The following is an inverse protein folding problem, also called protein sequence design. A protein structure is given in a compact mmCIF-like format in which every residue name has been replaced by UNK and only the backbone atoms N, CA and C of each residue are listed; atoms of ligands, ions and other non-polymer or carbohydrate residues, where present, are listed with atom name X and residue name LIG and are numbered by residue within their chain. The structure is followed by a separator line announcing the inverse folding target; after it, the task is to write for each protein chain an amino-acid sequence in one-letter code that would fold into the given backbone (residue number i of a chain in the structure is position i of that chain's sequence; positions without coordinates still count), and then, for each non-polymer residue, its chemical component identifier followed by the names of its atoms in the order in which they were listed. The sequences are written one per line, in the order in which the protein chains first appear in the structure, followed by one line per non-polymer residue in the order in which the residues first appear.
data_IF_396009794327
#
_entry.id   IF_396009794327
#
_cell.length_a   1.000
_cell.length_b   1.000
_cell.length_c   1.000
_cell.angle_alpha   90.00
_cell.angle_beta   90.00
_cell.angle_gamma   90.00
#
_symmetry.space_group_name_H-M   'P 1'
#
loop_
_entity.id
_entity.type
_entity.pdbx_description
1 polymer ?
#
# COMPACT_ATOMS: atom_id res chain seq x y z
N UNK A 1 64.00 10.28 16.29
CA UNK A 1 63.91 8.46 15.44
C UNK A 1 62.12 7.90 15.88
N UNK A 2 61.20 9.35 16.08
CA UNK A 2 59.99 8.66 16.23
C UNK A 2 58.96 9.02 15.90
N UNK A 3 59.27 9.52 15.16
CA UNK A 3 57.97 10.42 13.56
C UNK A 3 57.32 9.52 12.82
N UNK A 4 57.94 8.22 12.13
CA UNK A 4 57.02 7.53 11.10
C UNK A 4 56.68 6.40 11.81
N UNK A 5 56.68 5.84 13.11
CA UNK A 5 55.85 5.05 13.70
C UNK A 5 54.38 5.22 13.59
N UNK A 6 54.16 6.25 14.03
CA UNK A 6 52.19 6.54 14.00
C UNK A 6 51.82 6.65 12.55
N UNK A 7 51.94 6.94 11.78
CA UNK A 7 51.59 6.87 9.84
C UNK A 7 51.11 5.91 9.74
N UNK A 8 51.50 4.90 10.13
CA UNK A 8 51.43 3.57 9.96
C UNK A 8 50.26 2.70 10.25
N UNK A 9 50.16 3.05 11.30
CA UNK A 9 48.93 2.66 12.45
C UNK A 9 46.91 2.98 11.91
N UNK A 10 47.32 4.34 11.33
CA UNK A 10 45.82 4.64 10.75
C UNK A 10 45.67 4.14 9.66
N UNK A 11 46.28 4.37 8.86
CA UNK A 11 46.21 3.19 7.41
C UNK A 11 45.21 1.77 7.19
N UNK A 12 45.76 1.07 8.53
CA UNK A 12 45.43 -0.16 8.39
C UNK A 12 44.01 -0.38 9.72
N UNK A 13 43.38 0.97 9.96
CA UNK A 13 41.89 1.30 10.34
C UNK A 13 40.79 1.65 9.75
N UNK A 14 41.20 2.40 8.46
CA UNK A 14 39.95 2.27 7.47
C UNK A 14 39.22 1.24 6.85
N UNK A 15 40.05 0.38 6.42
CA UNK A 15 39.46 -0.33 5.54
C UNK A 15 38.76 -1.75 6.08
N UNK A 16 38.30 -1.52 7.12
CA UNK A 16 37.30 -2.75 8.22
C UNK A 16 36.18 -2.58 7.90
N UNK A 17 35.73 -1.21 7.71
CA UNK A 17 34.41 -1.03 8.06
C UNK A 17 33.42 -0.57 6.61
N UNK A 18 34.22 -1.18 5.33
CA UNK A 18 32.96 -1.66 4.18
C UNK A 18 32.88 -2.66 3.65
N UNK A 19 32.21 -3.32 4.50
CA UNK A 19 31.62 -4.70 4.55
C UNK A 19 30.15 -5.03 5.75
N UNK A 20 29.10 -4.00 5.02
CA UNK A 20 28.29 -4.87 5.60
C UNK A 20 26.98 -3.82 4.89
N UNK A 21 26.32 -4.43 4.28
CA UNK A 21 25.05 -4.62 4.25
C UNK A 21 24.21 -4.81 3.12
N UNK A 22 24.30 -6.12 2.64
CA UNK A 22 23.94 -7.29 1.71
C UNK A 22 22.18 -7.57 3.12
N UNK A 23 21.64 -7.18 2.67
CA UNK A 23 20.29 -7.20 3.69
C UNK A 23 20.35 -8.71 3.54
N UNK A 24 20.47 -9.74 4.60
CA UNK A 24 20.14 -11.20 4.93
C UNK A 24 18.62 -10.92 4.81
N UNK A 25 18.40 -11.80 3.24
CA UNK A 25 16.88 -12.18 3.38
C UNK A 25 16.67 -13.24 4.46
N UNK A 26 15.97 -13.13 5.10
CA UNK A 26 15.74 -14.47 6.21
C UNK A 26 15.28 -15.79 4.97
N UNK A 27 16.27 -16.48 4.79
CA UNK A 27 15.61 -17.74 4.25
C UNK A 27 15.75 -18.39 5.22
N UNK A 28 13.76 -19.10 5.29
CA UNK A 28 13.80 -19.92 6.14
C UNK A 28 14.34 -21.03 6.02
N UNK A 29 14.28 -22.39 7.08
CA UNK A 29 15.01 -23.38 7.40
C UNK A 29 15.14 -24.72 6.36
N UNK A 30 13.97 -24.17 5.60
CA UNK A 30 13.38 -24.99 4.97
C UNK A 30 13.61 -25.01 2.95
N UNK A 31 14.79 -23.88 3.08
CA UNK A 31 15.50 -23.21 1.63
C UNK A 31 14.27 -23.18 0.24
N UNK A 32 13.50 -23.09 0.96
CA UNK A 32 11.92 -22.53 -0.19
C UNK A 32 12.26 -20.99 -0.22
N UNK A 33 12.33 -20.22 -1.27
CA UNK A 33 11.90 -18.96 -1.38
C UNK A 33 10.53 -18.96 -0.88
N UNK A 34 10.18 -17.78 -0.19
CA UNK A 34 9.13 -17.54 0.20
C UNK A 34 8.18 -17.28 -0.53
N UNK A 35 6.77 -18.08 -0.61
CA UNK A 35 5.36 -17.92 -2.13
C UNK A 35 5.41 -16.61 -1.62
N UNK A 36 5.78 -15.41 -2.74
CA UNK A 36 5.24 -14.36 -2.47
C UNK A 36 3.97 -14.85 -2.94
N UNK A 37 2.76 -14.15 -2.58
CA UNK A 37 1.20 -14.12 -3.43
C UNK A 37 1.12 -13.78 -4.34
N UNK A 38 0.92 -14.34 -5.18
CA UNK A 38 0.95 -14.23 -6.59
C UNK A 38 -0.28 -12.83 -6.95
N UNK A 39 0.58 -11.86 -7.42
CA UNK A 39 -0.24 -11.07 -7.42
C UNK A 39 -1.07 -10.83 -8.52
N UNK A 40 -2.49 -10.52 -8.33
CA UNK A 40 -3.58 -10.80 -9.74
C UNK A 40 -3.03 -9.80 -10.34
N UNK A 41 -2.45 -10.01 -11.77
CA UNK A 41 -2.45 -8.53 -12.75
C UNK A 41 -3.73 -8.67 -13.43
N UNK A 42 -3.56 -7.17 -13.34
CA UNK A 42 -4.79 -6.73 -14.14
C UNK A 42 -3.84 -6.40 -15.36
N UNK A 43 -4.96 -6.39 -16.63
CA UNK A 43 -4.20 -5.64 -17.83
C UNK A 43 -5.57 -5.26 -18.68
N UNK A 44 -5.56 -4.50 -19.93
CA UNK A 44 -6.43 -3.70 -20.53
C UNK A 44 -5.76 -5.43 -21.67
N UNK A 45 -6.77 -6.19 -22.27
CA UNK A 45 -7.33 -6.96 -23.16
C UNK A 45 -7.60 -6.28 -24.56
N UNK A 46 -7.55 -6.89 -25.87
CA UNK A 46 -7.97 -6.11 -27.08
C UNK A 46 -8.37 -7.68 -27.47
N UNK A 47 -9.59 -8.26 -28.25
CA UNK A 47 -10.18 -8.99 -28.50
C UNK A 47 -11.17 -8.90 -29.90
N UNK A 48 -10.99 -9.38 -30.53
CA UNK A 48 -12.55 -8.93 -31.75
C UNK A 48 -12.62 -7.94 -32.27
N UNK A 49 -11.54 -6.42 -31.56
CA UNK A 49 -11.68 -5.23 -31.96
C UNK A 49 -12.64 -4.47 -31.18
N UNK A 50 -12.82 -5.41 -29.46
CA UNK A 50 -13.07 -4.90 -28.18
C UNK A 50 -12.25 -4.76 -27.30
N UNK A 51 -11.61 -3.70 -26.53
CA UNK A 51 -11.21 -3.62 -25.32
C UNK A 51 -11.61 -3.80 -24.20
N UNK A 52 -11.29 -4.40 -23.54
CA UNK A 52 -11.77 -4.92 -21.96
C UNK A 52 -10.74 -4.56 -20.83
N UNK A 53 -11.06 -4.45 -19.80
CA UNK A 53 -10.39 -5.21 -18.46
C UNK A 53 -10.28 -6.46 -18.38
N UNK A 54 -9.14 -7.29 -18.22
CA UNK A 54 -8.66 -8.51 -17.46
C UNK A 54 -8.14 -8.70 -16.48
N UNK A 55 -9.13 -9.37 -15.24
CA UNK A 55 -8.48 -10.19 -14.00
C UNK A 55 -8.57 -11.46 -14.20
N UNK A 56 -7.32 -11.53 -13.82
CA UNK A 56 -7.09 -12.65 -13.18
C UNK A 56 -7.42 -14.02 -14.84
N UNK A 57 -6.89 -13.36 -16.30
CA UNK A 57 -7.19 -13.76 -17.25
C UNK A 57 -8.79 -14.00 -17.52
N UNK A 58 -9.60 -13.42 -17.18
CA UNK A 58 -11.03 -13.42 -17.16
C UNK A 58 -11.26 -11.88 -17.50
N UNK A 59 -12.38 -11.69 -18.73
CA UNK A 59 -12.93 -10.20 -18.86
C UNK A 59 -13.45 -10.16 -17.46
N UNK A 60 -12.93 -8.46 -17.33
CA UNK A 60 -13.74 -8.21 -15.59
C UNK A 60 -14.36 -6.49 -16.04
N UNK A 61 -16.01 -7.13 -16.08
CA UNK A 61 -17.08 -6.42 -16.41
C UNK A 61 -17.18 -5.02 -15.18
N UNK A 62 -16.27 -3.87 -15.17
CA UNK A 62 -16.17 -3.15 -14.02
C UNK A 62 -17.58 -2.15 -13.80
N UNK A 63 -18.09 -2.62 -12.30
CA UNK A 63 -19.18 -1.95 -11.83
C UNK A 63 -19.05 -1.35 -9.89
N UNK A 64 -17.69 -0.42 -10.80
CA UNK A 64 -17.68 0.45 -9.55
C UNK A 64 -18.41 0.92 -8.04
N UNK A 65 -17.85 1.54 -7.12
CA UNK A 65 -18.46 2.34 -6.92
C UNK A 65 -17.55 3.33 -5.66
N UNK A 66 -17.84 4.40 -5.22
CA UNK A 66 -16.47 4.81 -4.43
C UNK A 66 -17.24 4.94 -2.98
N UNK A 67 -16.31 4.71 -1.98
CA UNK A 67 -16.53 4.73 -0.33
C UNK A 67 -15.82 5.78 0.07
N UNK A 68 -16.45 6.66 0.13
CA UNK A 68 -15.53 8.31 0.80
C UNK A 68 -14.96 7.98 2.10
N UNK A 69 -14.25 6.94 2.36
CA UNK A 69 -13.76 6.69 3.59
C UNK A 69 -13.35 7.65 4.68
N UNK A 70 -12.66 8.74 3.78
CA UNK A 70 -12.30 9.90 4.49
C UNK A 70 -13.24 10.65 5.08
N UNK A 71 -14.33 11.17 4.25
CA UNK A 71 -15.61 11.19 4.97
C UNK A 71 -16.28 10.62 5.95
N UNK A 72 -16.34 9.27 6.38
CA UNK A 72 -16.96 8.49 6.97
C UNK A 72 -16.00 8.87 8.40
N UNK A 73 -14.21 8.67 7.85
CA UNK A 73 -13.76 8.73 9.58
C UNK A 73 -13.90 10.17 9.94
N UNK A 74 -13.73 11.43 8.85
CA UNK A 74 -13.41 12.51 9.97
C UNK A 74 -14.23 13.14 9.30
N UNK A 75 -15.42 13.14 8.96
CA UNK A 75 -17.04 14.25 8.92
C UNK A 75 -17.88 13.11 10.03
N UNK A 76 -18.30 12.09 9.64
CA UNK A 76 -19.49 11.09 10.27
C UNK A 76 -18.75 10.37 11.54
N UNK A 77 -17.30 10.74 12.10
CA UNK A 77 -16.97 9.76 12.70
C UNK A 77 -17.12 8.58 13.07
N UNK A 78 -17.40 7.99 12.11
CA UNK A 78 -17.62 6.05 12.16
C UNK A 78 -15.83 5.65 12.50
N UNK A 79 -15.99 4.58 13.68
CA UNK A 79 -14.97 3.55 13.23
C UNK A 79 -14.89 2.93 12.22
N UNK A 80 -13.54 2.38 11.79
CA UNK A 80 -13.38 1.56 10.71
C UNK A 80 -14.09 -0.03 10.79
N UNK A 81 -14.61 -0.21 11.68
CA UNK A 81 -15.59 -1.52 12.35
C UNK A 81 -17.19 -0.93 11.25
N UNK A 82 -17.13 0.16 11.33
CA UNK A 82 -18.37 0.67 11.00
C UNK A 82 -18.66 0.75 9.19
N UNK A 83 -17.31 0.83 9.16
CA UNK A 83 -17.45 1.05 7.47
C UNK A 83 -17.77 -0.61 6.87
N UNK A 84 -17.51 -0.98 7.02
CA UNK A 84 -17.21 -2.58 6.81
C UNK A 84 -18.61 -2.96 6.53
N UNK A 85 -19.95 -2.07 6.71
CA UNK A 85 -21.17 -2.17 6.32
C UNK A 85 -21.17 -1.30 4.99
N UNK A 86 -20.68 -0.84 4.72
CA UNK A 86 -20.53 -0.37 3.20
C UNK A 86 -20.30 -1.41 2.00
N UNK A 87 -18.65 -2.11 2.23
CA UNK A 87 -18.56 -3.10 1.38
C UNK A 87 -19.68 -4.02 1.19
N UNK A 88 -20.39 -4.72 2.44
CA UNK A 88 -21.37 -5.57 2.25
C UNK A 88 -22.31 -5.03 1.47
N UNK A 89 -22.71 -3.50 1.52
CA UNK A 89 -24.02 -2.80 1.27
C UNK A 89 -23.49 -2.95 -0.62
N UNK A 90 -22.15 -2.65 -1.07
CA UNK A 90 -21.55 -2.86 -2.57
C UNK A 90 -21.79 -4.34 -2.72
N UNK A 91 -21.33 -5.19 -2.11
CA UNK A 91 -21.22 -6.34 -2.33
C UNK A 91 -22.96 -6.82 -2.92
N UNK A 92 -24.26 -6.60 -1.85
CA UNK A 92 -25.53 -6.59 -2.34
C UNK A 92 -26.32 -6.17 -3.35
N UNK A 93 -25.04 -4.61 -3.77
CA UNK A 93 -25.75 -3.81 -4.92
C UNK A 93 -25.16 -4.57 -6.64
N UNK A 94 -24.15 -5.33 -5.88
CA UNK A 94 -23.94 -6.31 -7.35
C UNK A 94 -22.31 -5.32 -7.98
N UNK A 95 -22.12 -4.58 -7.18
CA UNK A 95 -20.60 -3.82 -7.11
C UNK A 95 -19.43 -4.92 -7.12
N UNK A 96 -18.75 -4.98 -7.74
CA UNK A 96 -16.87 -5.45 -7.75
C UNK A 96 -15.86 -4.95 -7.70
N UNK A 97 -15.91 -3.42 -7.71
CA UNK A 97 -15.00 -2.79 -7.53
C UNK A 97 -15.14 -1.64 -6.71
N UNK A 98 -14.69 -1.40 -5.70
CA UNK A 98 -14.48 -0.40 -4.78
C UNK A 98 -13.58 0.60 -4.97
N UNK A 99 -13.88 2.34 -4.73
CA UNK A 99 -12.62 2.85 -5.13
C UNK A 99 -12.95 3.52 -4.12
N UNK A 100 -11.36 3.74 -3.26
CA UNK A 100 -11.18 4.31 -1.93
C UNK A 100 -10.14 5.36 -1.61
N UNK A 101 -10.46 6.43 -1.73
CA UNK A 101 -9.62 7.52 -1.35
C UNK A 101 -8.80 7.61 -0.70
N UNK A 102 -7.22 7.68 -0.29
CA UNK A 102 -6.49 7.27 1.13
C UNK A 102 -5.86 8.73 0.39
N UNK A 103 -5.16 9.45 2.34
CA UNK A 103 -5.03 10.73 1.99
C UNK A 103 -3.43 10.28 2.60
N UNK A 104 -2.31 11.00 2.81
CA UNK A 104 -1.24 10.76 2.76
C UNK A 104 -1.09 10.42 4.40
N UNK A 105 -1.58 11.44 5.14
CA UNK A 105 -1.94 11.17 6.43
C UNK A 105 -2.30 10.13 7.33
N UNK A 106 -3.59 9.84 6.48
CA UNK A 106 -3.94 8.29 6.75
C UNK A 106 -3.16 7.47 7.28
N UNK A 107 -1.75 7.16 6.63
CA UNK A 107 -0.02 6.25 6.23
C UNK A 107 0.51 6.78 6.87
N UNK A 108 0.65 8.00 6.79
CA UNK A 108 2.36 8.28 7.64
C UNK A 108 1.68 9.79 8.34
N UNK A 109 0.72 9.95 9.80
CA UNK A 109 0.71 11.09 10.41
C UNK A 109 1.92 12.00 10.51
N UNK A 110 2.90 11.30 11.06
CA UNK A 110 4.45 11.89 11.12
C UNK A 110 5.18 11.28 10.61
N UNK A 111 6.27 12.29 9.82
CA UNK A 111 7.71 12.07 9.11
C UNK A 111 7.87 10.46 9.62
N UNK A 112 8.10 9.58 8.81
CA UNK A 112 8.97 8.59 8.73
C UNK A 112 8.19 7.05 10.23
N UNK A 113 6.84 7.85 9.98
CA UNK A 113 5.88 6.84 11.16
C UNK A 113 5.05 6.36 10.07
N UNK A 114 4.92 4.77 9.70
CA UNK A 114 4.13 4.48 8.56
C UNK A 114 3.10 3.59 9.09
N UNK A 115 1.94 3.69 9.35
CA UNK A 115 0.37 2.82 9.74
C UNK A 115 0.18 2.53 8.45
N UNK A 116 -0.32 1.24 8.82
CA UNK A 116 -1.00 0.48 7.22
C UNK A 116 -2.25 0.03 7.91
N UNK A 117 -2.49 -0.17 9.12
CA UNK A 117 -3.88 -0.62 10.15
C UNK A 117 -5.14 -0.65 9.25
N UNK A 118 -5.11 0.78 8.44
CA UNK A 118 -6.41 1.29 8.06
C UNK A 118 -6.42 0.53 6.76
N UNK A 119 -5.74 0.64 5.73
CA UNK A 119 -5.49 -0.21 4.61
C UNK A 119 -5.62 -1.72 4.45
N UNK A 120 -4.94 -2.51 5.48
CA UNK A 120 -5.30 -3.58 5.74
C UNK A 120 -6.61 -3.68 5.82
N UNK A 121 -7.59 -3.14 6.89
CA UNK A 121 -8.47 -3.29 7.26
C UNK A 121 -9.80 -3.14 6.13
N UNK A 122 -9.51 -2.42 5.17
CA UNK A 122 -10.09 -2.29 3.81
C UNK A 122 -9.61 -3.61 3.06
N UNK A 123 -8.45 -4.02 3.09
CA UNK A 123 -8.31 -5.27 2.33
C UNK A 123 -9.04 -6.50 3.09
N UNK A 124 -8.97 -6.49 4.24
CA UNK A 124 -9.86 -7.75 4.97
C UNK A 124 -11.20 -7.25 4.36
N UNK A 125 -12.05 -5.90 4.56
CA UNK A 125 -13.93 -6.08 4.14
C UNK A 125 -13.70 -6.57 2.74
N UNK A 126 -12.70 -5.67 1.58
CA UNK A 126 -12.65 -6.39 -0.35
C UNK A 126 -12.89 -7.74 -0.32
N UNK A 127 -11.63 -8.72 0.32
CA UNK A 127 -11.41 -9.66 0.88
C UNK A 127 -12.67 -10.82 1.02
N UNK A 128 -13.14 -10.05 1.68
CA UNK A 128 -14.24 -10.85 2.82
C UNK A 128 -15.67 -11.06 1.67
N UNK A 129 -16.25 -9.53 0.88
CA UNK A 129 -17.45 -9.31 0.30
C UNK A 129 -17.08 -9.75 -1.46
N UNK A 130 -15.52 -10.19 -1.74
CA UNK A 130 -15.57 -10.44 -3.07
C UNK A 130 -15.43 -9.18 -3.97
N UNK A 131 -14.88 -8.16 -3.27
CA UNK A 131 -14.89 -6.85 -4.19
C UNK A 131 -13.21 -6.80 -4.37
N UNK A 132 -13.08 -6.29 -5.62
CA UNK A 132 -11.41 -5.16 -6.16
C UNK A 132 -11.66 -4.28 -5.45
N UNK A 133 -10.37 -3.48 -4.98
CA UNK A 133 -10.04 -2.43 -4.43
C UNK A 133 -9.35 -1.35 -5.90
N UNK A 134 -9.66 -0.18 -5.67
CA UNK A 134 -9.00 0.91 -6.69
C UNK A 134 -8.58 1.92 -5.49
N UNK A 135 -7.00 1.79 -4.82
CA UNK A 135 -7.01 3.24 -4.10
C UNK A 135 -6.55 4.58 -4.67
N UNK A 136 -7.67 5.58 -4.23
CA UNK A 136 -6.80 6.43 -4.34
C UNK A 136 -6.14 7.43 -4.17
N UNK A 137 -4.83 7.57 -4.62
CA UNK A 137 -4.15 8.29 -3.49
C UNK A 137 -4.10 9.54 -3.62
N UNK A 138 -4.37 10.72 -2.40
CA UNK A 138 -4.03 11.58 -1.93
C UNK A 138 -3.00 12.32 -1.25
N UNK A 139 -1.94 13.27 -1.91
CA UNK A 139 -1.12 13.48 -1.06
C UNK A 139 -0.97 14.82 -1.17
N UNK A 140 -1.87 15.66 -1.85
CA UNK A 140 -1.37 17.47 -1.38
C UNK A 140 -3.15 17.88 -1.67
N UNK A 141 -3.74 17.46 -2.24
CA UNK A 141 -4.79 17.95 -2.20
C UNK A 141 -6.06 16.69 -2.83
N UNK A 142 -7.21 17.90 -2.12
CA UNK A 142 -8.47 16.49 -2.28
C UNK A 142 -9.41 17.83 -2.35
N UNK A 143 -10.29 17.70 -3.63
CA UNK A 143 -11.38 18.90 -3.57
C UNK A 143 -12.31 19.40 -2.57
N UNK A 144 -11.93 20.23 -2.00
CA UNK A 144 -12.51 21.54 -1.48
C UNK A 144 -11.92 21.72 0.14
N UNK A 145 -10.93 20.44 0.18
CA UNK A 145 -9.90 20.29 1.39
C UNK A 145 -8.75 21.09 1.72
N UNK A 146 -8.07 21.34 2.93
CA UNK A 146 -7.14 22.50 3.16
C UNK A 146 -5.67 21.31 2.97
N UNK A 147 -5.14 21.66 2.33
CA UNK A 147 -3.39 21.04 1.98
C UNK A 147 -2.94 20.55 3.40
N UNK A 148 -3.18 20.95 5.16
CA UNK A 148 -2.47 21.27 6.44
C UNK A 148 -2.63 19.69 6.93
N UNK A 149 -4.14 18.61 6.00
CA UNK A 149 -4.46 17.60 7.14
C UNK A 149 -4.21 16.26 5.98
N UNK A 150 -4.04 16.56 4.88
CA UNK A 150 -3.60 15.51 3.92
C UNK A 150 -1.62 14.90 4.39
N UNK A 151 -1.41 15.68 4.35
CA UNK A 151 0.35 15.82 4.74
C UNK A 151 0.45 15.48 6.08
N UNK A 152 1.42 14.42 6.58
CA UNK A 152 2.79 14.45 7.71
C UNK A 152 3.01 15.71 8.32
N UNK A 153 2.67 15.43 9.44
CA UNK A 153 3.17 16.95 10.61
C UNK A 153 3.77 16.77 11.42
#
# INVERSE_FOLDING_TARGET
MYKKAILLAYTLACFSFLAIACADSEVDETGKEPILPQIEVSKVATENGKTYLEVDGKPFPLRGAQIRLDALLNCDKMSINEVENYFKKAQELGVNCVQIPISWNMIEAKEEKYDFNIVNSILQFANKYDLKIELLWFSTNMVGDSFTYLTPQ
#
